data_IF_221923288102
#
_entry.id   IF_221923288102
#
_cell.length_a   1.000
_cell.length_b   1.000
_cell.length_c   1.000
_cell.angle_alpha   90.00
_cell.angle_beta   90.00
_cell.angle_gamma   90.00
#
_symmetry.space_group_name_H-M   'P 1'
#
loop_
_entity.id
_entity.type
_entity.pdbx_description
1 polymer ?
#
# COMPACT_ATOMS: atom_id res chain seq x y z
N UNK A 1 19.67 55.92 -12.20
CA UNK A 1 18.42 56.65 -11.40
C UNK A 1 16.92 56.40 -10.97
N UNK A 2 16.90 55.61 -12.38
CA UNK A 2 15.70 55.08 -12.66
C UNK A 2 15.63 53.70 -11.89
N UNK A 3 15.88 52.68 -11.60
CA UNK A 3 16.47 51.67 -10.92
C UNK A 3 16.02 52.29 -9.40
N UNK A 4 16.93 53.07 -8.83
CA UNK A 4 16.61 53.28 -7.39
C UNK A 4 14.98 53.59 -7.43
N UNK A 5 14.63 54.41 -8.17
CA UNK A 5 13.15 54.40 -7.83
C UNK A 5 12.43 53.41 -8.10
N UNK A 6 12.58 52.52 -8.61
CA UNK A 6 11.14 50.99 -9.26
C UNK A 6 11.27 50.37 -7.75
N UNK A 7 12.19 50.13 -7.21
CA UNK A 7 13.24 49.27 -5.88
C UNK A 7 13.39 49.99 -4.25
N UNK A 8 12.76 50.29 -3.92
CA UNK A 8 12.56 50.83 -2.37
C UNK A 8 12.08 49.96 -1.46
N UNK A 9 12.60 50.28 -0.40
CA UNK A 9 12.74 49.47 0.68
C UNK A 9 11.18 48.30 0.87
N UNK A 10 10.31 49.22 0.84
CA UNK A 10 8.74 48.47 0.72
C UNK A 10 8.63 47.54 -0.21
N UNK A 11 9.50 47.05 -1.46
CA UNK A 11 9.06 46.10 -2.53
C UNK A 11 9.80 44.73 -1.72
N UNK A 12 10.92 44.89 -1.34
CA UNK A 12 11.80 43.81 -0.89
C UNK A 12 10.31 42.64 0.09
N UNK A 13 9.52 42.93 1.15
CA UNK A 13 8.95 42.30 1.30
C UNK A 13 7.39 41.54 0.70
N UNK A 14 6.79 42.84 -0.84
CA UNK A 14 6.32 42.15 -1.09
C UNK A 14 7.23 41.11 -2.67
N UNK A 15 7.88 40.99 -2.74
CA UNK A 15 9.06 40.52 -3.77
C UNK A 15 9.17 38.79 -3.20
N UNK A 16 9.82 39.25 -1.40
CA UNK A 16 9.83 37.67 -1.22
C UNK A 16 8.40 37.26 -0.56
N UNK A 17 7.25 37.82 -0.53
CA UNK A 17 5.94 37.22 -0.76
C UNK A 17 5.49 36.68 -1.79
N UNK A 18 6.03 36.93 -3.05
CA UNK A 18 6.09 36.62 -4.24
C UNK A 18 6.54 35.50 -4.65
N UNK A 19 7.80 35.29 -3.94
CA UNK A 19 9.00 33.94 -4.06
C UNK A 19 8.34 32.89 -3.23
N UNK A 20 7.36 33.57 -2.04
CA UNK A 20 6.48 32.23 -1.30
C UNK A 20 6.26 31.85 -1.98
N UNK A 21 4.94 32.50 -2.58
CA UNK A 21 4.10 32.09 -3.77
C UNK A 21 3.68 31.30 -4.84
N UNK A 22 4.97 31.73 -5.16
CA UNK A 22 5.37 30.91 -6.49
C UNK A 22 6.18 29.30 -6.28
N UNK A 23 6.59 29.58 -5.39
CA UNK A 23 6.82 27.98 -4.61
C UNK A 23 5.96 27.69 -4.02
N UNK A 24 5.06 27.72 -3.19
CA UNK A 24 3.95 27.10 -3.03
C UNK A 24 3.04 26.84 -3.82
N UNK A 25 2.78 27.25 -5.07
CA UNK A 25 2.10 27.33 -6.32
C UNK A 25 2.61 25.96 -7.20
N UNK A 26 4.27 25.95 -7.16
CA UNK A 26 4.65 24.59 -7.41
C UNK A 26 4.60 23.45 -6.94
N UNK A 27 5.04 23.66 -5.80
CA UNK A 27 4.57 22.69 -4.72
C UNK A 27 2.86 21.91 -4.88
N UNK A 28 2.33 22.91 -4.96
CA UNK A 28 0.96 22.27 -5.03
C UNK A 28 0.09 21.60 -6.62
N UNK A 29 1.11 22.16 -7.13
CA UNK A 29 0.78 21.92 -8.57
C UNK A 29 0.79 20.13 -8.52
N UNK A 30 2.48 20.44 -8.26
CA UNK A 30 3.71 18.62 -8.25
C UNK A 30 2.65 18.05 -7.48
N UNK A 31 1.93 18.05 -5.93
CA UNK A 31 1.59 17.86 -5.28
C UNK A 31 -0.03 17.13 -5.96
N UNK A 32 -0.78 17.85 -6.65
CA UNK A 32 -1.81 17.34 -7.12
C UNK A 32 -1.82 16.40 -8.61
N UNK A 33 -1.18 16.75 -9.05
CA UNK A 33 -0.19 15.94 -10.30
C UNK A 33 -0.13 14.29 -9.92
N UNK A 34 0.69 14.43 -8.85
CA UNK A 34 1.06 13.42 -8.27
C UNK A 34 0.30 12.30 -7.48
N UNK A 35 -0.75 12.55 -6.72
CA UNK A 35 -1.79 12.55 -6.68
C UNK A 35 -2.99 11.87 -7.57
N UNK A 36 -3.07 13.01 -8.59
CA UNK A 36 -3.64 11.59 -9.86
C UNK A 36 -3.11 10.92 -9.98
N UNK A 37 -1.73 10.11 -10.23
CA UNK A 37 -1.12 9.52 -10.73
C UNK A 37 -0.94 7.97 -9.62
N UNK A 38 -1.11 8.78 -8.43
CA UNK A 38 -0.89 7.52 -7.35
C UNK A 38 -2.69 6.63 -7.39
N UNK A 39 -3.57 7.43 -7.47
CA UNK A 39 -5.23 6.96 -7.65
C UNK A 39 -4.86 5.78 -9.07
N UNK A 40 -4.43 6.53 -10.10
CA UNK A 40 -4.50 5.99 -10.86
C UNK A 40 -3.83 4.15 -10.69
N UNK A 41 -2.38 4.20 -9.94
CA UNK A 41 -1.22 2.73 -9.89
C UNK A 41 -2.33 2.53 -8.89
N UNK A 42 -3.06 3.08 -7.74
CA UNK A 42 -3.82 1.89 -6.68
C UNK A 42 -5.21 1.88 -7.02
N UNK A 43 -5.39 1.53 -8.43
CA UNK A 43 -7.15 1.59 -8.26
C UNK A 43 -7.33 0.05 -8.93
N UNK A 44 -7.54 -0.49 -8.13
CA UNK A 44 -7.95 -1.83 -8.09
C UNK A 44 -9.70 -1.86 -8.43
N UNK A 45 -10.18 -2.83 -9.81
CA UNK A 45 -11.56 -2.76 -10.05
C UNK A 45 -12.43 -3.47 -8.76
N UNK A 46 -13.22 -2.28 -8.77
CA UNK A 46 -14.38 -3.05 -7.90
C UNK A 46 -15.08 -4.37 -8.24
N UNK A 47 -15.29 -4.85 -9.67
CA UNK A 47 -15.62 -5.91 -10.07
C UNK A 47 -14.36 -7.00 -10.31
N UNK A 48 -14.88 -8.18 -9.54
CA UNK A 48 -13.83 -9.63 -9.70
C UNK A 48 -13.87 -10.27 -11.11
N UNK A 49 -12.73 -10.02 -11.50
CA UNK A 49 -12.44 -11.01 -13.07
C UNK A 49 -11.32 -11.84 -12.45
N UNK A 50 -12.04 -12.94 -12.30
CA UNK A 50 -10.77 -14.30 -12.39
C UNK A 50 -9.32 -14.56 -12.91
N UNK A 51 -9.50 -14.07 -14.16
CA UNK A 51 -8.61 -14.04 -15.53
C UNK A 51 -7.49 -13.22 -14.88
N UNK A 52 -8.04 -11.81 -14.24
CA UNK A 52 -6.76 -10.32 -13.81
C UNK A 52 -5.81 -11.43 -13.28
N UNK A 53 -6.77 -11.59 -12.20
CA UNK A 53 -5.84 -12.41 -10.84
C UNK A 53 -5.30 -13.73 -10.45
N UNK A 54 -6.10 -14.60 -11.47
CA UNK A 54 -5.30 -16.00 -11.66
C UNK A 54 -3.71 -15.67 -11.42
N UNK A 55 -2.41 -16.89 -11.83
CA UNK A 55 -1.26 -16.84 -12.02
C UNK A 55 -1.42 -18.65 -12.13
N UNK A 56 -1.80 -19.10 -13.58
CA UNK A 56 -1.05 -20.42 -14.00
C UNK A 56 0.33 -21.17 -13.87
N UNK A 57 1.28 -19.58 -14.34
CA UNK A 57 2.69 -20.36 -13.97
C UNK A 57 3.12 -20.66 -12.27
N UNK A 58 2.39 -19.73 -11.09
CA UNK A 58 2.86 -20.24 -9.92
C UNK A 58 1.85 -21.30 -9.83
N UNK A 59 0.56 -21.54 -10.17
CA UNK A 59 0.08 -22.81 -9.85
C UNK A 59 0.35 -24.15 -10.60
N UNK A 60 1.38 -23.89 -11.43
CA UNK A 60 1.82 -25.22 -12.58
C UNK A 60 3.45 -25.27 -11.45
N UNK A 61 3.88 -23.88 -11.00
CA UNK A 61 4.90 -24.30 -10.15
C UNK A 61 4.64 -25.12 -8.98
N UNK A 62 3.63 -24.78 -8.16
CA UNK A 62 3.70 -25.39 -6.95
C UNK A 62 3.17 -27.03 -7.57
N UNK A 63 2.28 -27.30 -8.31
CA UNK A 63 2.23 -28.58 -9.18
C UNK A 63 3.44 -29.65 -9.09
N UNK A 64 4.28 -28.98 -9.51
CA UNK A 64 5.56 -29.91 -10.16
C UNK A 64 6.38 -29.75 -9.00
N UNK A 65 6.25 -28.72 -7.87
CA UNK A 65 7.34 -28.89 -7.01
C UNK A 65 6.77 -30.11 -6.09
N UNK A 66 5.61 -30.26 -5.73
CA UNK A 66 4.68 -31.48 -4.96
C UNK A 66 5.11 -32.56 -5.43
N UNK A 67 5.60 -32.76 -6.68
CA UNK A 67 5.78 -34.16 -7.73
C UNK A 67 7.41 -34.57 -7.90
N UNK A 68 8.31 -33.38 -7.34
CA UNK A 68 9.57 -33.35 -7.84
C UNK A 68 10.05 -34.44 -6.95
N UNK A 69 9.82 -34.83 -5.56
CA UNK A 69 10.80 -35.74 -4.94
C UNK A 69 10.52 -37.28 -5.82
N UNK A 70 9.31 -37.15 -6.40
CA UNK A 70 9.14 -38.49 -6.95
C UNK A 70 7.85 -39.38 -5.89
N UNK A 71 8.30 -39.39 -4.39
CA UNK A 71 7.09 -39.39 -2.84
C UNK A 71 5.94 -39.61 -3.82
N UNK A 72 5.01 -40.46 -3.14
CA UNK A 72 3.86 -40.08 -2.89
C UNK A 72 2.80 -39.27 -2.90
N UNK A 73 2.38 -38.37 -3.36
CA UNK A 73 1.49 -36.78 -3.22
C UNK A 73 0.08 -37.64 -3.01
N UNK A 74 -0.48 -37.03 -1.40
CA UNK A 74 -1.84 -36.81 -0.96
C UNK A 74 -2.77 -36.22 -0.74
N UNK A 75 -3.93 -36.01 -1.17
CA UNK A 75 -4.54 -34.94 -0.70
C UNK A 75 -4.66 -34.51 0.57
N UNK A 76 -4.24 -33.60 1.14
CA UNK A 76 -4.36 -33.55 2.95
C UNK A 76 -5.69 -33.82 3.22
N UNK A 77 -6.61 -33.56 2.50
CA UNK A 77 -7.74 -33.37 3.33
C UNK A 77 -8.89 -34.17 3.24
N UNK A 78 -8.43 -35.45 2.27
CA UNK A 78 -9.40 -36.75 1.48
C UNK A 78 -8.26 -38.07 1.95
N UNK A 79 -7.17 -37.84 2.19
CA UNK A 79 -5.88 -38.83 2.25
C UNK A 79 -5.49 -39.65 0.46
N UNK A 80 -6.64 -39.13 -0.22
CA UNK A 80 -6.67 -39.73 -1.65
C UNK A 80 -5.01 -39.57 -2.65
N UNK A 81 -4.69 -40.88 -2.75
CA UNK A 81 -3.14 -40.66 -3.46
C UNK A 81 -3.71 -40.08 -4.75
N UNK A 82 -2.93 -38.80 -5.68
CA UNK A 82 -3.18 -37.94 -6.18
C UNK A 82 -1.65 -38.25 -7.31
N UNK A 83 -2.58 -38.10 -8.49
CA UNK A 83 -1.58 -38.28 -10.12
C UNK A 83 -1.45 -36.80 -10.57
N UNK A 84 -0.33 -36.40 -10.67
CA UNK A 84 0.51 -34.90 -11.36
C UNK A 84 -0.74 -34.90 -12.99
N UNK A 85 -0.55 -36.03 -13.54
CA UNK A 85 -1.47 -36.37 -15.10
C UNK A 85 -2.70 -37.23 -14.86
N UNK A 86 -3.56 -36.00 -15.50
CA UNK A 86 -4.92 -36.78 -15.22
C UNK A 86 -4.86 -38.11 -15.81
N UNK A 87 -4.66 -38.25 -17.27
CA UNK A 87 -4.72 -39.20 -17.61
C UNK A 87 -4.17 -40.59 -17.03
N UNK A 88 -2.87 -40.55 -16.27
CA UNK A 88 -2.46 -41.44 -15.73
C UNK A 88 -3.38 -41.50 -14.43
N UNK A 89 -4.42 -41.02 -13.87
CA UNK A 89 -5.20 -41.01 -12.51
C UNK A 89 -6.35 -41.49 -13.21
N UNK A 90 -6.71 -41.93 -14.74
CA UNK A 90 -8.23 -41.91 -15.77
C UNK A 90 -8.27 -43.78 -15.76
N UNK A 91 -6.86 -43.94 -16.00
CA UNK A 91 -6.46 -45.23 -15.84
C UNK A 91 -6.21 -45.76 -15.11
N UNK A 92 -6.06 -45.47 -13.82
CA UNK A 92 -5.67 -46.59 -12.77
C UNK A 92 -7.35 -46.30 -12.23
N UNK A 93 -7.56 -45.12 -12.23
CA UNK A 93 -9.46 -45.01 -11.30
C UNK A 93 -10.67 -45.09 -12.40
N UNK A 94 -10.40 -45.06 -13.66
CA UNK A 94 -11.23 -44.82 -14.51
C UNK A 94 -11.97 -43.63 -14.36
N UNK A 95 -13.07 -43.23 -15.61
CA UNK A 95 -13.48 -42.08 -15.37
C UNK A 95 -14.51 -41.83 -14.99
N UNK A 96 -15.35 -42.61 -14.00
CA UNK A 96 -15.73 -42.40 -12.85
C UNK A 96 -15.07 -41.76 -10.95
N UNK A 97 -14.17 -41.91 -11.22
CA UNK A 97 -13.66 -41.68 -10.03
C UNK A 97 -11.99 -41.04 -9.82
N UNK A 98 -11.43 -40.77 -11.59
CA UNK A 98 -9.84 -40.26 -11.18
C UNK A 98 -10.57 -38.41 -11.00
N UNK A 99 -11.33 -37.94 -10.51
CA UNK A 99 -11.64 -36.49 -10.21
C UNK A 99 -11.27 -36.64 -8.62
N UNK A 100 -11.01 -37.82 -7.77
CA UNK A 100 -10.37 -38.13 -6.67
C UNK A 100 -9.08 -37.82 -6.55
N UNK A 101 -8.55 -38.31 -7.74
CA UNK A 101 -6.87 -38.48 -7.92
C UNK A 101 -6.08 -37.83 -8.75
N UNK A 102 -7.01 -36.88 -9.11
CA UNK A 102 -6.27 -35.95 -10.41
C UNK A 102 -5.94 -34.92 -9.72
N UNK A 103 -4.70 -34.44 -9.51
CA UNK A 103 -3.87 -33.37 -8.77
C UNK A 103 -4.21 -32.00 -9.36
N UNK A 104 -4.56 -31.06 -8.42
CA UNK A 104 -5.41 -29.61 -8.78
C UNK A 104 -4.56 -28.56 -7.73
N UNK A 105 -4.13 -27.78 -8.12
CA UNK A 105 -4.00 -26.65 -6.78
C UNK A 105 -4.85 -25.98 -6.76
N UNK A 106 -5.33 -25.52 -5.64
CA UNK A 106 -6.30 -24.50 -4.94
C UNK A 106 -5.67 -23.70 -4.28
N UNK A 107 -6.38 -22.54 -4.30
CA UNK A 107 -6.36 -21.37 -3.58
C UNK A 107 -7.37 -21.67 -1.91
N UNK A 108 -6.23 -21.75 -1.32
CA UNK A 108 -6.40 -22.02 0.39
C UNK A 108 -7.46 -20.94 0.74
N UNK A 109 -7.05 -19.28 0.70
CA UNK A 109 -8.50 -18.36 0.59
C UNK A 109 -8.29 -17.92 -0.91
N UNK A 110 -9.57 -18.16 -1.29
CA UNK A 110 -10.71 -18.14 -2.82
C UNK A 110 -9.90 -17.06 -3.30
N UNK A 111 -9.64 -16.82 -4.52
CA UNK A 111 -9.65 -14.96 -5.23
C UNK A 111 -10.47 -14.48 -4.86
N UNK A 112 -11.50 -14.27 -5.03
CA UNK A 112 -12.70 -13.71 -5.11
C UNK A 112 -12.75 -12.91 -3.46
N UNK A 113 -12.16 -13.89 -2.47
CA UNK A 113 -12.68 -13.14 -0.99
C UNK A 113 -11.10 -12.43 -0.77
N UNK A 114 -10.07 -12.53 -1.69
CA UNK A 114 -8.62 -11.61 -1.68
C UNK A 114 -9.23 -10.35 -2.62
N UNK A 115 -9.95 -10.77 -3.74
CA UNK A 115 -10.18 -9.28 -4.27
C UNK A 115 -11.18 -8.19 -3.36
N UNK A 116 -12.15 -8.87 -3.02
CA UNK A 116 -13.21 -8.22 -2.26
C UNK A 116 -12.21 -7.28 -0.98
N UNK A 117 -11.24 -8.25 -0.26
CA UNK A 117 -10.07 -7.67 0.70
C UNK A 117 -9.55 -6.73 -0.07
N UNK A 118 -8.57 -6.66 -0.81
CA UNK A 118 -7.54 -5.67 -1.67
C UNK A 118 -8.56 -4.62 -2.36
N UNK A 119 -9.52 -4.80 -2.58
CA UNK A 119 -10.32 -3.64 -3.41
C UNK A 119 -10.26 -2.30 -2.68
N UNK A 120 -10.22 -2.32 -1.84
CA UNK A 120 -10.28 -0.71 -0.72
C UNK A 120 -9.34 -0.56 -0.23
N UNK A 121 -7.68 -1.61 -0.29
CA UNK A 121 -6.77 -0.95 0.09
C UNK A 121 -6.24 0.40 -0.74
N UNK A 122 -6.08 1.51 -0.55
CA UNK A 122 -5.59 2.44 -1.47
C UNK A 122 -4.27 2.39 -1.51
N UNK A 123 -3.23 1.09 -1.45
CA UNK A 123 -2.31 1.25 -1.77
C UNK A 123 -1.67 -0.11 -2.39
N UNK A 124 -2.62 -0.61 -2.99
CA UNK A 124 -2.71 -2.06 -3.57
C UNK A 124 -2.50 -1.90 -5.03
N UNK A 125 -1.75 -2.23 -5.66
CA UNK A 125 -1.72 -2.34 -7.54
C UNK A 125 -2.17 -3.69 -7.93
N UNK A 126 -2.87 -4.00 -9.16
CA UNK A 126 -3.30 -5.38 -9.49
C UNK A 126 -2.58 -6.41 -9.42
N UNK A 127 -0.87 -6.04 -9.21
CA UNK A 127 0.10 -7.07 -9.89
C UNK A 127 0.56 -7.16 -8.40
N UNK A 128 0.18 -6.23 -7.58
CA UNK A 128 0.40 -6.69 -5.59
C UNK A 128 -0.73 -7.76 -5.75
N UNK A 129 -1.92 -7.59 -5.61
CA UNK A 129 -3.18 -7.81 -5.75
C UNK A 129 -2.90 -9.86 -6.14
N UNK A 130 -2.09 -9.83 -7.58
CA UNK A 130 -1.94 -11.04 -8.39
C UNK A 130 -1.02 -11.62 -7.64
N UNK A 131 0.65 -10.95 -6.97
CA UNK A 131 1.50 -11.43 -6.73
C UNK A 131 1.13 -12.18 -5.34
N UNK A 132 0.62 -11.51 -4.52
CA UNK A 132 0.01 -12.16 -2.92
C UNK A 132 -1.39 -13.64 -2.74
N UNK A 133 -2.15 -13.08 -3.86
CA UNK A 133 -2.93 -14.29 -4.13
C UNK A 133 -2.89 -15.16 -4.48
N UNK A 134 -1.43 -15.42 -5.40
CA UNK A 134 -1.40 -16.84 -6.11
C UNK A 134 0.15 -16.88 -5.39
N UNK A 135 0.96 -16.61 -4.09
CA UNK A 135 1.80 -17.07 -2.98
C UNK A 135 1.64 -18.48 -3.02
N UNK A 136 3.28 -19.43 -2.68
CA UNK A 136 2.76 -20.70 -2.33
C UNK A 136 2.12 -20.67 -1.36
N UNK A 137 1.89 -19.98 -0.54
CA UNK A 137 1.46 -20.13 1.19
C UNK A 137 -0.35 -20.11 0.99
N UNK A 138 -0.74 -19.57 -0.10
CA UNK A 138 -1.86 -19.41 -0.29
C UNK A 138 -2.63 -20.48 -1.58
N UNK A 139 -1.58 -21.52 -1.50
CA UNK A 139 -1.87 -22.63 -3.03
C UNK A 139 -1.26 -24.12 -2.12
N UNK A 140 -2.29 -24.82 -2.13
CA UNK A 140 -2.02 -26.48 -1.82
C UNK A 140 -2.38 -27.03 -3.05
N UNK A 141 -1.64 -28.65 -3.13
CA UNK A 141 -1.84 -29.80 -3.95
C UNK A 141 -3.34 -30.53 -3.12
N UNK A 142 -4.39 -30.43 -3.95
CA UNK A 142 -5.88 -31.16 -3.55
C UNK A 142 -6.56 -31.69 -5.16
N UNK A 143 -7.37 -32.76 -4.47
CA UNK A 143 -7.99 -33.19 -5.84
C UNK A 143 -8.60 -32.58 -6.40
N UNK A 144 -9.22 -32.81 -7.93
CA UNK A 144 -10.10 -31.69 -8.73
C UNK A 144 -11.19 -32.02 -8.31
N UNK A 145 -11.89 -33.09 -7.54
CA UNK A 145 -12.87 -33.07 -6.90
C UNK A 145 -13.18 -32.17 -5.77
N UNK A 146 -12.51 -31.94 -4.81
CA UNK A 146 -12.32 -31.67 -3.62
C UNK A 146 -12.32 -30.01 -3.96
N UNK A 147 -11.08 -29.27 -4.98
CA UNK A 147 -11.40 -28.05 -5.40
C UNK A 147 -12.76 -27.49 -6.63
N UNK A 148 -13.06 -28.27 -7.33
CA UNK A 148 -14.41 -28.54 -7.97
C UNK A 148 -15.82 -28.33 -7.16
N UNK A 149 -15.67 -28.89 -5.93
CA UNK A 149 -16.69 -28.79 -4.73
C UNK A 149 -16.40 -27.64 -4.32
N UNK A 150 -15.00 -26.94 -3.39
CA UNK A 150 -15.28 -25.93 -2.70
C UNK A 150 -15.73 -24.80 -3.30
N UNK A 151 -15.05 -24.62 -4.59
CA UNK A 151 -15.42 -23.10 -5.18
C UNK A 151 -14.92 -22.12 -4.83
N UNK A 152 -15.48 -20.92 -4.76
CA UNK A 152 -15.09 -19.82 -4.13
C UNK A 152 -15.22 -20.04 -2.50
N UNK A 153 -15.79 -21.10 -1.92
CA UNK A 153 -16.08 -21.19 -0.38
C UNK A 153 -14.73 -21.21 0.59
N UNK A 154 -14.66 -20.59 1.26
CA UNK A 154 -13.17 -21.13 2.29
C UNK A 154 -13.23 -22.14 2.58
N UNK A 155 -12.16 -22.84 3.46
CA UNK A 155 -12.48 -23.96 4.13
C UNK A 155 -13.35 -23.97 4.77
N UNK A 156 -13.40 -22.78 5.82
CA UNK A 156 -14.49 -23.08 7.08
C UNK A 156 -15.77 -23.25 6.59
N UNK A 157 -16.41 -22.41 5.49
CA UNK A 157 -17.29 -21.94 4.97
C UNK A 157 -17.55 -24.15 4.41
N UNK A 158 -16.47 -24.37 3.93
CA UNK A 158 -16.94 -26.16 2.95
C UNK A 158 -16.69 -26.93 3.87
N UNK A 159 -15.65 -27.44 4.94
CA UNK A 159 -15.91 -28.42 5.94
C UNK A 159 -16.44 -28.87 6.58
N UNK A 160 -17.33 -27.18 7.30
CA UNK A 160 -18.34 -27.05 8.31
C UNK A 160 -19.84 -27.51 7.49
N UNK A 161 -20.27 -27.05 6.29
CA UNK A 161 -21.26 -27.55 5.72
C UNK A 161 -21.56 -28.79 4.99
N UNK A 162 -21.78 -29.70 6.13
CA UNK A 162 -21.87 -31.49 6.02
C UNK A 162 -23.18 -32.05 5.04
N UNK A 163 -23.85 -31.35 4.92
CA UNK A 163 -24.58 -31.75 4.10
C UNK A 163 -24.80 -31.34 2.52
N UNK A 164 -23.77 -30.03 2.27
CA UNK A 164 -23.02 -29.71 0.99
C UNK A 164 -21.72 -30.52 0.70
N UNK A 165 -21.10 -30.97 0.92
CA UNK A 165 -19.97 -32.12 1.37
C UNK A 165 -20.19 -33.30 0.81
N UNK A 166 -21.87 -33.98 1.62
CA UNK A 166 -22.39 -35.29 1.56
C UNK A 166 -23.40 -34.74 -0.12
N UNK A 167 -23.66 -33.94 -0.35
CA UNK A 167 -24.34 -33.52 -1.67
C UNK A 167 -22.98 -33.63 -3.30
N UNK A 168 -22.10 -33.41 -2.35
CA UNK A 168 -20.75 -33.27 -3.71
C UNK A 168 -20.03 -34.59 -3.64
N UNK A 169 -20.64 -35.80 -2.64
CA UNK A 169 -19.76 -36.30 -2.57
C UNK A 169 -18.60 -36.29 -2.04
N UNK A 170 -17.84 -35.61 -1.23
CA UNK A 170 -16.80 -35.04 -0.65
C UNK A 170 -16.58 -35.75 0.71
N UNK A 171 -15.93 -36.96 0.67
CA UNK A 171 -15.40 -37.76 2.09
C UNK A 171 -13.69 -37.10 2.90
N UNK A 172 -13.94 -36.17 3.85
CA UNK A 172 -13.17 -35.93 4.18
C UNK A 172 -12.33 -36.74 5.44
N UNK A 173 -11.10 -37.42 5.18
CA UNK A 173 -10.32 -38.33 6.45
C UNK A 173 -10.28 -37.73 7.64
N UNK A 174 -10.33 -38.64 8.53
CA UNK A 174 -10.21 -38.28 9.72
C UNK A 174 -9.81 -37.28 10.54
N UNK A 175 -8.44 -36.30 10.06
CA UNK A 175 -8.04 -35.10 10.47
C UNK A 175 -8.49 -34.23 9.16
N UNK A 176 -8.58 -34.34 8.24
CA UNK A 176 -8.47 -33.58 7.13
C UNK A 176 -9.29 -32.11 7.39
N UNK A 177 -11.00 -32.32 7.99
CA UNK A 177 -11.26 -30.82 8.57
C UNK A 177 -10.29 -30.13 9.56
N UNK A 178 -9.53 -30.95 10.19
CA UNK A 178 -8.38 -29.54 11.39
C UNK A 178 -7.52 -29.35 10.36
N UNK A 179 -7.04 -29.80 9.27
CA UNK A 179 -6.05 -29.59 8.41
C UNK A 179 -6.46 -28.56 7.58
N UNK A 180 -7.74 -28.68 6.78
CA UNK A 180 -7.82 -28.09 6.24
C UNK A 180 -8.58 -26.18 7.32
N UNK A 181 -9.10 -26.03 8.23
CA UNK A 181 -9.21 -25.24 9.03
C UNK A 181 -7.79 -24.57 9.34
N UNK A 182 -6.91 -25.33 9.88
CA UNK A 182 -5.46 -24.74 10.09
C UNK A 182 -4.72 -24.40 8.60
N UNK A 183 -4.80 -24.95 7.67
CA UNK A 183 -4.28 -24.39 6.32
C UNK A 183 -5.09 -22.76 5.94
N UNK A 184 -6.48 -22.33 6.24
CA UNK A 184 -6.78 -21.58 5.77
C UNK A 184 -6.46 -20.62 7.36
N UNK A 185 -6.16 -20.85 8.60
CA UNK A 185 -5.68 -19.97 9.49
C UNK A 185 -4.29 -19.22 9.23
N UNK A 186 -3.09 -20.29 8.35
CA UNK A 186 -2.05 -20.19 8.38
C UNK A 186 -2.08 -19.16 7.01
N UNK A 187 -2.64 -19.42 5.78
CA UNK A 187 -2.80 -19.05 4.83
C UNK A 187 -3.26 -17.22 5.00
N UNK A 188 -4.07 -17.23 5.70
CA UNK A 188 -4.91 -16.20 5.87
C UNK A 188 -3.59 -15.05 6.33
N UNK A 189 -3.12 -15.76 7.63
CA UNK A 189 -1.66 -14.74 8.15
C UNK A 189 -0.73 -14.07 7.03
N UNK A 190 -0.58 -15.01 6.56
CA UNK A 190 0.51 -14.75 5.27
C UNK A 190 -0.01 -14.22 4.57
N UNK A 191 -1.20 -14.07 3.94
CA UNK A 191 -1.50 -12.99 2.82
C UNK A 191 -1.40 -11.68 3.75
N UNK A 192 -2.43 -11.48 5.19
CA UNK A 192 -1.88 -10.01 5.33
C UNK A 192 -0.72 -10.12 5.90
N UNK A 193 0.37 -10.65 6.05
CA UNK A 193 2.09 -10.15 6.72
C UNK A 193 2.25 -9.19 5.21
N UNK A 194 1.85 -10.34 3.81
CA UNK A 194 2.34 -10.14 2.72
C UNK A 194 2.10 -8.41 2.18
N UNK A 195 0.75 -8.43 3.15
CA UNK A 195 0.06 -6.78 2.43
C UNK A 195 0.67 -5.74 2.99
N UNK A 196 0.72 -6.29 4.75
CA UNK A 196 1.78 -5.05 5.46
C UNK A 196 2.85 -4.43 4.39
N UNK A 197 3.59 -5.45 4.24
CA UNK A 197 5.03 -5.71 3.97
C UNK A 197 4.71 -5.12 2.18
N UNK A 198 3.91 -5.08 1.63
CA UNK A 198 3.61 -4.54 0.14
C UNK A 198 3.36 -2.98 0.38
N UNK A 199 1.76 -2.64 1.38
CA UNK A 199 1.48 -1.31 1.81
C UNK A 199 2.91 -0.45 2.32
N UNK A 200 3.72 -1.21 3.30
CA UNK A 200 4.70 -0.42 3.55
C UNK A 200 5.87 0.45 2.45
N UNK A 201 5.74 -0.89 1.35
CA UNK A 201 6.76 -0.48 0.87
C UNK A 201 6.03 0.70 -0.38
N UNK A 202 5.34 0.19 -1.13
CA UNK A 202 4.50 1.47 -1.70
C UNK A 202 4.06 2.91 -1.19
N UNK A 203 3.79 2.81 -0.37
CA UNK A 203 3.94 4.26 0.72
C UNK A 203 5.23 4.93 0.30
N UNK A 204 6.40 3.75 0.76
CA UNK A 204 7.13 4.55 1.06
C UNK A 204 8.11 5.32 -0.06
N UNK A 205 7.56 4.30 -1.48
CA UNK A 205 7.87 4.38 -2.71
C UNK A 205 7.56 5.86 -2.89
N UNK A 206 6.34 5.78 -2.97
CA UNK A 206 4.97 6.92 -3.40
C UNK A 206 5.82 8.68 -2.58
N UNK A 207 5.62 7.88 -1.78
CA UNK A 207 6.68 9.43 -0.86
C UNK A 207 7.58 9.87 -1.53
N UNK A 208 8.52 8.92 -1.55
CA UNK A 208 10.08 9.31 -2.40
C UNK A 208 10.11 10.00 -3.70
N UNK A 209 9.45 8.97 -4.37
CA UNK A 209 8.96 9.31 -5.87
C UNK A 209 8.07 10.96 -5.88
N UNK A 210 6.85 11.14 -5.14
CA UNK A 210 6.66 12.37 -5.55
C UNK A 210 7.63 13.45 -4.43
N UNK A 211 7.90 13.67 -2.96
CA UNK A 211 8.76 14.14 -2.83
C UNK A 211 10.18 14.91 -3.79
N UNK A 212 10.72 13.64 -4.47
CA UNK A 212 11.97 14.30 -4.94
C UNK A 212 11.87 15.19 -6.10
N UNK A 213 10.32 15.00 -6.74
CA UNK A 213 9.32 15.98 -7.54
C UNK A 213 9.10 17.31 -7.55
N UNK A 214 8.22 17.08 -5.91
CA UNK A 214 8.59 18.86 -5.31
C UNK A 214 9.86 18.87 -5.03
N UNK A 215 10.92 18.35 -4.50
CA UNK A 215 12.45 19.06 -4.21
C UNK A 215 12.82 20.05 -5.08
N UNK A 216 12.35 18.80 -6.90
CA UNK A 216 13.20 19.76 -7.95
C UNK A 216 12.85 20.86 -8.18
N UNK A 217 11.25 20.78 -8.37
CA UNK A 217 10.69 22.24 -8.29
C UNK A 217 10.58 23.21 -7.90
N UNK A 218 10.46 22.82 -6.45
CA UNK A 218 10.47 23.99 -5.62
C UNK A 218 11.72 24.48 -5.12
N UNK A 219 12.86 23.51 -5.43
CA UNK A 219 14.17 24.71 -5.75
C UNK A 219 14.65 24.74 -6.98
N UNK A 220 14.34 24.56 -8.24
CA UNK A 220 14.27 25.56 -9.28
C UNK A 220 13.80 26.45 -9.03
N UNK A 221 12.16 26.52 -8.71
CA UNK A 221 11.60 27.93 -8.71
C UNK A 221 12.08 29.17 -7.47
N UNK A 222 13.30 28.31 -6.53
CA UNK A 222 13.45 29.25 -5.38
C UNK A 222 14.62 29.70 -5.70
N UNK A 223 15.64 28.89 -6.70
CA UNK A 223 16.83 29.56 -7.21
C UNK A 223 16.72 30.90 -8.20
N UNK A 224 15.43 29.98 -9.22
CA UNK A 224 15.27 31.32 -10.08
C UNK A 224 14.46 32.62 -9.43
N UNK A 225 13.84 32.86 -8.53
CA UNK A 225 13.54 33.51 -7.69
C UNK A 225 14.59 34.40 -7.14
N UNK A 226 15.08 33.38 -6.17
CA UNK A 226 16.20 34.53 -4.90
C UNK A 226 17.26 34.92 -6.17
N UNK A 227 17.51 34.05 -7.30
CA UNK A 227 18.53 35.09 -8.18
C UNK A 227 18.29 36.35 -8.56
N UNK A 228 16.89 36.28 -9.13
CA UNK A 228 16.52 37.77 -9.36
C UNK A 228 16.86 39.19 -9.11
N UNK A 229 16.47 38.35 -7.24
CA UNK A 229 16.12 39.73 -6.12
C UNK A 229 17.97 39.45 -5.72
N UNK A 230 18.55 38.56 -5.96
CA UNK A 230 19.84 38.84 -5.50
C UNK A 230 20.67 39.53 -6.37
N UNK A 231 20.76 39.53 -7.32
CA UNK A 231 21.01 40.14 -8.47
C UNK A 231 20.93 41.87 -8.32
N UNK A 232 19.45 41.97 -8.33
CA UNK A 232 18.87 43.40 -7.79
C UNK A 232 19.82 44.08 -7.00
N UNK A 233 20.18 42.86 -5.74
CA UNK A 233 20.64 43.60 -4.54
C UNK A 233 22.20 44.09 -4.91
N UNK A 234 22.91 43.02 -5.66
CA UNK A 234 24.36 43.13 -5.99
C UNK A 234 24.66 44.44 -7.01
N UNK A 235 23.63 44.66 -8.03
CA UNK A 235 23.43 45.83 -8.80
C UNK A 235 23.30 47.25 -7.98
N UNK A 236 22.79 46.90 -7.11
CA UNK A 236 22.41 47.95 -5.59
C UNK A 236 23.35 48.97 -5.09
N UNK A 237 24.08 47.62 -5.29
CA UNK A 237 25.63 47.37 -3.85
C UNK A 237 25.18 47.38 -2.55
N UNK A 238 23.86 46.56 -2.41
CA UNK A 238 23.48 46.54 -1.13
C UNK A 238 24.35 44.64 -0.31
N UNK A 239 24.65 43.89 -1.48
CA UNK A 239 25.58 42.85 -1.40
C UNK A 239 26.74 42.78 -2.01
N UNK A 240 27.52 42.05 -2.25
CA UNK A 240 28.72 41.39 -2.52
C UNK A 240 27.89 40.42 -3.39
N UNK A 241 29.04 39.96 -4.57
CA UNK A 241 28.16 38.67 -5.55
C UNK A 241 28.50 37.50 -4.61
N UNK A 242 29.50 36.91 -4.14
CA UNK A 242 29.62 36.14 -3.17
C UNK A 242 28.74 35.93 -1.99
N UNK A 243 28.26 36.74 -1.11
CA UNK A 243 26.90 36.99 -0.35
C UNK A 243 25.41 36.81 -1.07
N UNK A 244 25.32 37.27 -2.65
CA UNK A 244 24.14 36.60 -3.42
C UNK A 244 24.44 35.41 -3.58
N UNK A 245 25.21 35.06 -4.06
CA UNK A 245 25.55 33.19 -4.37
C UNK A 245 25.16 32.19 -3.25
N UNK A 246 25.72 32.80 -2.02
CA UNK A 246 25.26 32.13 -0.73
C UNK A 246 23.73 31.85 -0.95
N UNK A 247 23.18 33.46 -0.60
CA UNK A 247 22.07 33.15 -0.20
C UNK A 247 21.10 32.27 -1.15
N UNK A 248 21.35 32.40 -2.77
CA UNK A 248 20.54 32.04 -3.65
C UNK A 248 20.85 30.18 -3.71
N UNK A 249 22.06 29.83 -3.18
CA UNK A 249 22.04 28.41 -2.45
C UNK A 249 21.24 27.51 -1.64
N UNK A 250 21.27 28.76 -0.54
CA UNK A 250 20.68 28.49 1.10
C UNK A 250 18.77 28.85 1.08
N UNK A 251 18.48 29.40 0.10
CA UNK A 251 16.61 29.52 0.03
C UNK A 251 16.60 28.20 -1.57
N UNK A 252 17.58 27.88 -2.35
CA UNK A 252 16.84 26.88 -3.17
C UNK A 252 16.99 25.45 -2.30
N UNK A 253 17.91 25.20 -1.31
CA UNK A 253 17.89 23.86 -0.64
C UNK A 253 17.32 23.94 0.10
N UNK A 254 16.48 25.08 1.49
CA UNK A 254 15.38 25.09 1.88
C UNK A 254 13.91 24.71 1.44
N UNK A 255 13.87 25.45 -0.14
CA UNK A 255 12.38 25.00 -0.80
C UNK A 255 12.81 23.95 -1.44
N UNK A 256 13.57 23.30 -1.69
CA UNK A 256 14.05 21.75 -1.90
C UNK A 256 13.88 20.74 -0.81
N UNK A 257 14.10 20.95 0.17
CA UNK A 257 13.53 20.31 1.90
C UNK A 257 12.07 20.48 2.10
N UNK A 258 11.08 21.74 1.39
CA UNK A 258 10.12 21.70 2.14
C UNK A 258 9.53 21.43 0.63
N UNK A 259 9.82 21.39 -0.59
CA UNK A 259 9.01 21.11 -1.82
C UNK A 259 9.03 19.13 -1.41
N UNK A 260 9.98 18.60 -1.27
CA UNK A 260 10.20 16.97 -1.19
C UNK A 260 9.06 16.79 -0.16
N UNK A 261 9.30 16.95 1.21
CA UNK A 261 8.47 16.64 2.61
C UNK A 261 6.82 17.49 1.98
N UNK A 262 6.26 18.54 1.53
CA UNK A 262 4.82 18.39 1.42
C UNK A 262 4.40 17.48 0.27
N UNK A 263 5.07 17.46 -1.36
CA UNK A 263 4.72 16.88 -2.22
C UNK A 263 4.35 15.51 -1.66
N UNK A 264 5.65 14.80 -0.84
CA UNK A 264 5.65 13.33 -0.68
C UNK A 264 4.35 12.76 -0.02
N UNK A 265 4.05 14.02 1.07
CA UNK A 265 3.21 13.50 2.28
C UNK A 265 2.02 13.82 1.84
N UNK A 266 1.78 15.27 0.82
CA UNK A 266 0.57 15.75 0.57
C UNK A 266 -0.21 14.60 -0.57
N UNK A 267 0.83 13.84 -1.17
CA UNK A 267 0.41 12.56 -2.14
C UNK A 267 -0.08 11.65 -1.53
N UNK A 268 0.70 11.09 -0.39
CA UNK A 268 0.53 9.62 0.47
C UNK A 268 -0.74 9.83 1.31
N UNK A 269 -0.73 10.73 2.08
CA UNK A 269 -2.33 11.13 2.70
C UNK A 269 -3.50 11.51 1.84
N UNK A 270 -3.34 12.04 0.37
CA UNK A 270 -4.63 12.27 -0.34
C UNK A 270 -5.12 10.82 -1.26
N UNK A 271 -3.88 9.46 -1.34
CA UNK A 271 -4.32 9.00 -1.62
C UNK A 271 -4.70 7.65 -0.40
N UNK A 272 -4.46 7.71 1.01
CA UNK A 272 -4.77 7.16 1.87
C UNK A 272 -6.58 7.77 1.99
N UNK A 273 -6.66 8.77 1.69
CA UNK A 273 -8.23 9.18 1.88
C UNK A 273 -9.09 8.73 0.82
N UNK A 274 -8.44 8.09 -0.81
CA UNK A 274 -9.29 8.33 -1.50
C UNK A 274 -10.18 7.02 -1.60
N UNK A 275 -10.01 5.94 -0.58
CA UNK A 275 -10.81 4.75 -0.04
C UNK A 275 -11.32 4.47 0.82
N UNK A 276 -11.26 5.95 1.55
CA UNK A 276 -11.80 5.84 2.82
C UNK A 276 -13.56 5.61 2.73
N UNK A 277 -14.12 5.38 3.80
CA UNK A 277 -15.41 4.93 3.69
C UNK A 277 -15.99 5.99 4.15
N UNK A 278 -15.46 7.25 4.94
CA UNK A 278 -16.19 8.62 5.36
C UNK A 278 -16.34 9.05 4.13
N UNK A 279 -17.65 9.45 4.12
CA UNK A 279 -18.13 10.77 3.24
C UNK A 279 -17.40 11.85 3.26
N UNK A 280 -17.24 12.61 4.52
CA UNK A 280 -16.31 13.40 4.90
C UNK A 280 -15.17 13.61 4.51
N UNK A 281 -14.28 12.34 5.09
CA UNK A 281 -12.47 12.30 4.25
C UNK A 281 -13.05 12.40 2.40
N UNK A 282 -13.99 11.76 1.72
CA UNK A 282 -13.73 11.80 0.13
C UNK A 282 -14.15 12.96 0.16
N UNK A 283 -15.14 13.68 0.33
CA UNK A 283 -15.70 14.70 0.20
C UNK A 283 -14.35 15.63 0.34
N UNK A 284 -13.41 15.88 1.30
CA UNK A 284 -12.39 16.51 1.69
C UNK A 284 -11.22 16.34 0.41
N UNK A 285 -11.16 15.28 -0.02
CA UNK A 285 -10.50 14.44 -1.50
C UNK A 285 -11.11 15.09 -2.78
N UNK A 286 -12.08 15.21 -3.10
CA UNK A 286 -12.29 15.71 -4.09
C UNK A 286 -13.00 17.27 -4.14
N UNK A 287 -12.67 18.01 -2.95
CA UNK A 287 -12.94 18.98 -3.16
C UNK A 287 -11.83 19.93 -2.90
N UNK A 288 -10.62 20.89 -3.88
CA UNK A 288 -10.01 21.11 -3.77
C UNK A 288 -9.14 21.51 -3.02
N UNK A 289 -8.79 20.25 -1.98
CA UNK A 289 -7.79 20.19 -0.27
C UNK A 289 -6.45 20.25 -0.61
N UNK A 290 -5.68 20.29 -1.29
CA UNK A 290 -4.49 20.52 -1.50
C UNK A 290 -3.67 21.66 -0.41
N UNK A 291 -5.01 22.75 -0.12
CA UNK A 291 -4.58 23.87 1.08
C UNK A 291 -4.78 22.85 2.47
N UNK A 292 -5.65 22.31 2.50
CA UNK A 292 -5.78 21.48 3.82
C UNK A 292 -5.11 20.50 3.85
N UNK A 293 -4.21 19.54 3.15
CA UNK A 293 -3.51 18.50 3.23
C UNK A 293 -2.16 19.28 3.53
N UNK A 294 -1.91 20.39 2.70
CA UNK A 294 -0.60 21.15 2.89
C UNK A 294 -0.54 21.56 4.42
N UNK A 295 -2.12 21.99 5.10
CA UNK A 295 -1.84 22.87 6.58
C UNK A 295 -1.84 21.29 7.35
N UNK A 296 -2.38 19.93 7.03
CA UNK A 296 -2.01 19.60 8.02
C UNK A 296 -0.68 18.64 7.96
N UNK A 297 0.06 18.14 6.79
CA UNK A 297 1.25 18.28 6.30
C UNK A 297 2.24 19.24 6.83
N UNK A 298 2.16 20.66 7.23
CA UNK A 298 2.53 21.57 7.64
C UNK A 298 2.57 21.40 9.61
N UNK A 299 1.38 21.11 9.92
CA UNK A 299 1.18 20.94 11.49
C UNK A 299 2.22 19.42 11.92
N UNK A 300 2.43 18.67 11.02
CA UNK A 300 2.97 17.38 11.06
C UNK A 300 4.30 16.83 10.62
N UNK A 301 5.60 18.60 10.48
CA UNK A 301 6.44 18.81 9.53
C UNK A 301 7.74 17.71 10.35
N UNK A 302 7.46 18.11 11.56
CA UNK A 302 8.73 17.29 12.80
C UNK A 302 8.71 15.90 12.26
N UNK A 303 7.59 15.21 12.19
CA UNK A 303 7.18 13.39 12.09
C UNK A 303 7.78 13.32 10.56
N UNK A 304 7.31 14.02 9.78
CA UNK A 304 7.86 14.21 8.10
C UNK A 304 9.40 14.14 7.81
N UNK A 305 10.21 15.16 8.63
CA UNK A 305 11.50 15.84 8.66
C UNK A 305 12.48 14.43 9.48
N UNK A 306 12.07 13.54 9.95
CA UNK A 306 12.67 12.78 11.17
C UNK A 306 12.30 11.27 9.99
N UNK A 307 10.98 11.38 9.52
CA UNK A 307 11.03 10.29 8.74
C UNK A 307 12.18 10.35 7.10
N UNK A 308 12.40 11.56 6.39
CA UNK A 308 13.10 11.65 5.59
C UNK A 308 14.68 12.05 5.72
N UNK A 309 14.46 12.11 7.09
CA UNK A 309 16.22 11.65 7.80
C UNK A 309 16.64 10.40 8.04
N UNK A 310 15.84 9.26 7.81
CA UNK A 310 15.55 8.01 8.27
C UNK A 310 16.14 7.89 9.63
N UNK A 311 15.30 8.76 10.52
CA UNK A 311 15.07 8.78 12.14
C UNK A 311 13.95 7.71 12.41
N UNK A 312 12.44 7.87 11.67
CA UNK A 312 11.83 7.02 12.15
C UNK A 312 11.79 5.88 10.47
N UNK A 313 11.27 4.51 10.65
CA UNK A 313 10.61 3.69 9.98
C UNK A 313 9.53 4.63 9.55
N UNK A 314 8.76 3.74 7.98
CA UNK A 314 7.71 4.33 7.14
C UNK A 314 6.24 3.81 8.37
N UNK A 315 6.16 2.92 9.11
CA UNK A 315 5.43 2.07 10.07
C UNK A 315 5.46 3.34 11.38
N UNK A 316 6.37 3.85 11.77
CA UNK A 316 6.80 4.75 12.57
C UNK A 316 6.35 6.03 12.52
N UNK A 317 6.62 6.74 11.16
CA UNK A 317 6.20 7.54 10.50
C UNK A 317 4.58 8.11 10.64
N UNK A 318 3.85 6.85 10.05
CA UNK A 318 3.03 6.52 10.09
C UNK A 318 1.92 6.79 11.26
N UNK A 319 2.26 5.46 12.55
CA UNK A 319 1.92 5.73 13.54
C UNK A 319 1.73 7.23 14.30
N UNK A 320 3.13 8.02 14.19
CA UNK A 320 3.33 9.53 14.95
C UNK A 320 1.68 10.39 13.77
N UNK A 321 2.10 10.12 12.35
CA UNK A 321 1.21 11.23 11.84
C UNK A 321 -0.47 10.39 12.34
N UNK A 322 -0.78 9.27 12.61
CA UNK A 322 -2.15 9.12 13.16
C UNK A 322 -2.35 9.49 13.76
N UNK A 323 -1.37 9.68 15.30
CA UNK A 323 -1.61 10.12 16.97
C UNK A 323 -1.68 11.59 16.71
N UNK A 324 -0.63 12.60 15.76
CA UNK A 324 -1.27 13.84 15.55
C UNK A 324 -2.14 14.35 15.01
N UNK A 325 -2.32 13.44 13.66
CA UNK A 325 -3.46 13.83 12.89
C UNK A 325 -4.81 13.72 14.00
N UNK A 326 -4.74 13.03 15.33
CA UNK A 326 -5.95 12.52 16.16
C UNK A 326 -5.75 13.90 16.93
N UNK A 327 -4.92 14.43 17.02
CA UNK A 327 -4.82 15.98 18.50
C UNK A 327 -4.91 17.53 17.19
N UNK A 328 -5.16 16.87 16.13
CA UNK A 328 -5.28 18.42 15.73
C UNK A 328 -6.39 18.34 14.73
N UNK A 329 -7.61 16.87 15.29
CA UNK A 329 -8.35 17.30 14.50
C UNK A 329 -9.87 17.18 15.52
N UNK A 330 -10.50 17.77 16.11
CA UNK A 330 -11.42 17.54 17.33
C UNK A 330 -12.21 17.32 16.49
N UNK A 331 -12.30 16.72 14.98
CA UNK A 331 -13.89 16.46 14.62
C UNK A 331 -12.90 15.39 13.49
N UNK A 332 -13.75 13.99 13.98
CA UNK A 332 -13.48 12.80 12.87
C UNK A 332 -12.14 12.43 11.61
N UNK A 333 -11.11 13.36 11.53
CA UNK A 333 -9.99 12.91 10.50
C UNK A 333 -9.02 11.98 11.18
N UNK A 334 -8.99 11.82 12.70
CA UNK A 334 -7.70 11.29 13.30
C UNK A 334 -8.37 9.60 13.10
N UNK A 335 -9.36 9.33 13.04
CA UNK A 335 -10.08 7.81 12.99
C UNK A 335 -9.58 7.57 11.15
N UNK A 336 -10.14 8.52 10.22
CA UNK A 336 -9.83 8.03 8.96
C UNK A 336 -8.66 8.32 8.44
N UNK A 337 -7.47 8.79 9.02
CA UNK A 337 -5.80 8.70 9.00
C UNK A 337 -5.69 7.06 9.53
N UNK A 338 -6.06 6.83 10.34
CA UNK A 338 -5.23 5.39 11.15
C UNK A 338 -6.23 4.54 10.37
N UNK A 339 -7.23 4.31 10.37
CA UNK A 339 -8.01 3.65 9.44
C UNK A 339 -7.76 3.07 7.83
N UNK A 340 -7.42 4.56 7.35
CA UNK A 340 -7.19 4.47 5.87
C UNK A 340 -5.51 4.31 5.95
N UNK A 341 -4.61 4.14 6.27
CA UNK A 341 -3.49 4.11 6.20
C UNK A 341 -2.68 2.78 6.70
N UNK A 342 -3.66 2.17 7.81
CA UNK A 342 -3.74 0.76 7.76
C UNK A 342 -5.03 0.55 7.64
N UNK A 343 -5.62 -0.13 6.62
CA UNK A 343 -6.80 -0.82 6.39
C UNK A 343 -6.05 -2.70 6.75
N UNK A 344 -6.29 -2.30 7.94
CA UNK A 344 -6.40 -4.08 8.42
C UNK A 344 -7.93 -4.45 8.79
N UNK A 345 -8.66 -5.16 6.87
CA UNK A 345 -9.90 -5.48 7.44
C UNK A 345 -10.06 -6.36 8.83
N UNK A 346 -10.43 -6.09 9.52
CA UNK A 346 -10.74 -7.17 10.64
C UNK A 346 -11.56 -8.24 10.00
N UNK A 347 -10.38 -9.18 9.58
CA UNK A 347 -10.74 -10.70 9.23
C UNK A 347 -11.45 -10.86 10.93
N UNK A 348 -12.51 -11.93 11.00
CA UNK A 348 -13.15 -12.35 12.21
C UNK A 348 -13.08 -12.65 12.82
N UNK A 349 -11.35 -12.62 13.04
CA UNK A 349 -10.41 -13.65 14.49
C UNK A 349 -9.46 -11.82 14.88
N UNK A 350 -10.08 -11.49 15.34
CA UNK A 350 -9.59 -10.15 16.36
C UNK A 350 -8.62 -10.50 17.16
N UNK A 351 -8.47 -11.73 17.39
CA UNK A 351 -7.33 -12.29 18.13
C UNK A 351 -5.78 -12.17 17.49
N UNK A 352 -5.54 -12.56 16.50
CA UNK A 352 -4.32 -13.06 15.43
C UNK A 352 -3.52 -11.41 14.78
N UNK A 353 -4.81 -10.60 14.82
CA UNK A 353 -4.19 -9.05 14.03
C UNK A 353 -3.82 -8.24 15.38
N UNK A 354 -4.52 -8.57 16.48
CA UNK A 354 -4.07 -7.65 17.54
C UNK A 354 -2.46 -8.41 18.38
N UNK A 355 -2.53 -9.53 17.96
CA UNK A 355 -0.94 -10.24 18.73
C UNK A 355 0.12 -9.67 17.43
N UNK A 356 0.21 -9.55 16.04
CA UNK A 356 0.90 -9.26 15.11
C UNK A 356 0.79 -7.42 15.66
N UNK A 357 0.33 -7.15 15.75
CA UNK A 357 0.04 -5.33 15.92
C UNK A 357 1.03 -4.99 17.08
N UNK A 358 0.57 -6.04 18.41
CA UNK A 358 1.53 -5.91 19.65
C UNK A 358 2.81 -6.47 19.55
N UNK A 359 3.07 -7.20 18.67
CA UNK A 359 4.51 -7.91 18.29
C UNK A 359 5.37 -6.41 17.81
N UNK A 360 4.65 -5.89 16.69
CA UNK A 360 5.44 -4.96 16.04
C UNK A 360 5.61 -3.66 16.74
N UNK A 361 4.48 -3.10 17.83
CA UNK A 361 4.41 -2.30 19.03
C UNK A 361 5.82 -2.62 19.66
N UNK A 362 6.10 -4.23 20.13
CA UNK A 362 7.30 -4.99 21.02
C UNK A 362 8.42 -4.42 20.98
N UNK A 363 8.46 -4.44 19.03
CA UNK A 363 9.69 -4.45 18.15
C UNK A 363 9.93 -3.07 18.02
N UNK A 364 9.44 -2.06 17.76
CA UNK A 364 9.16 -0.72 17.85
C UNK A 364 9.96 -0.04 19.45
N UNK A 365 9.38 -0.49 20.31
CA UNK A 365 9.52 -0.15 21.71
C UNK A 365 10.93 -0.40 22.00
N UNK A 366 11.44 -2.26 21.63
CA UNK A 366 12.81 -2.47 21.77
C UNK A 366 13.82 -1.64 20.81
N UNK A 367 13.56 -1.08 19.66
CA UNK A 367 14.45 -0.11 18.77
C UNK A 367 14.62 1.10 19.45
N UNK A 368 13.55 1.50 20.47
CA UNK A 368 13.82 2.57 21.02
C UNK A 368 14.49 3.06 22.45
N UNK A 369 14.64 2.10 22.94
CA UNK A 369 15.65 1.99 23.97
C UNK A 369 16.90 1.24 23.41
#
# INVERSE_FOLDING_TARGET
>A
NFFKRIFRKKDTNSLDTAKKIAVGKTISDVSIDSSMQAKERFNLSEKYDRNEIVDQSAMNRVKKKAFSSGDIVKDPYTDNVLFENQLEAKQEFGDENYAEHSAEPDHIVPLEKLHDHFKNNPFMTKSDEKRIANSEDNLVITSRKYNNAKRSRTNTEFVNDKDYLDAKDVHLCNDGREIALQHEKNAKRNVVEKEIGTVAKNVSETFHETGMKGAISAGEMMVASSGIANIVSVINGEKTADEAMHDIAKDGTKAAATGYLVSGSSTVLSQAFSKSSSELVRTLTNANVSSKIITTVMATYSTLEKYAQGNLTTNQCLLELGEKGSILTTSGYSMAIGQSVIPIPVMEEEADVQVLLEKEKSEVERERN
#
